data_IF_247343967560
#
_entry.id   IF_247343967560
#
_cell.length_a   1.000
_cell.length_b   1.000
_cell.length_c   1.000
_cell.angle_alpha   90.00
_cell.angle_beta   90.00
_cell.angle_gamma   90.00
#
_symmetry.space_group_name_H-M   'P 1'
#
loop_
_entity.id
_entity.type
_entity.pdbx_description
1 polymer ?
#
# COMPACT_ATOMS: atom_id res chain seq x y z
N UNK A 1 6.67 -15.51 -7.59
CA UNK A 1 5.79 -16.93 -7.59
C UNK A 1 4.88 -16.79 -8.83
N UNK A 2 3.79 -17.71 -9.09
CA UNK A 2 2.97 -17.59 -10.04
C UNK A 2 1.79 -16.15 -9.78
N UNK A 3 1.32 -16.36 -8.28
CA UNK A 3 1.21 -15.52 -7.52
C UNK A 3 1.67 -13.72 -7.85
N UNK A 4 3.07 -13.83 -7.94
CA UNK A 4 3.16 -12.64 -8.28
C UNK A 4 3.04 -11.94 -9.52
N UNK A 5 3.17 -13.00 -10.86
CA UNK A 5 2.93 -12.96 -12.34
C UNK A 5 1.31 -12.27 -12.34
N UNK A 6 0.55 -13.06 -11.33
CA UNK A 6 -1.21 -12.98 -11.79
C UNK A 6 -1.72 -11.42 -10.73
N UNK A 7 -0.58 -10.86 -10.34
CA UNK A 7 -0.64 -10.04 -9.48
C UNK A 7 -0.44 -8.52 -10.34
N UNK A 8 0.84 -8.90 -10.88
CA UNK A 8 1.39 -8.09 -11.89
C UNK A 8 0.47 -8.27 -13.35
N UNK A 9 -0.23 -8.55 -14.01
CA UNK A 9 -1.20 -8.74 -14.85
C UNK A 9 -2.63 -8.63 -14.35
N UNK A 10 -2.69 -7.92 -13.37
CA UNK A 10 -4.16 -8.09 -12.60
C UNK A 10 -5.32 -8.60 -13.33
N UNK A 11 -4.60 -9.95 -12.93
CA UNK A 11 -5.77 -11.09 -13.33
C UNK A 11 -6.16 -11.53 -12.11
N UNK A 12 -7.35 -10.95 -11.30
CA UNK A 12 -8.09 -10.66 -10.53
C UNK A 12 -8.68 -12.57 -10.28
N UNK A 13 -9.33 -13.04 -11.09
CA UNK A 13 -9.51 -14.63 -11.36
C UNK A 13 -8.31 -15.27 -10.75
N UNK A 14 -7.46 -15.14 -11.46
CA UNK A 14 -6.06 -16.08 -11.02
C UNK A 14 -5.33 -15.66 -9.83
N UNK A 15 -5.57 -14.73 -9.60
CA UNK A 15 -5.12 -14.34 -8.22
C UNK A 15 -5.66 -15.07 -6.95
N UNK A 16 -7.25 -14.97 -6.97
CA UNK A 16 -8.65 -15.88 -6.48
C UNK A 16 -7.89 -17.79 -5.97
N UNK A 17 -7.99 -17.78 -7.56
CA UNK A 17 -7.41 -19.12 -7.66
C UNK A 17 -6.37 -19.66 -7.06
N UNK A 18 -4.90 -19.28 -7.09
CA UNK A 18 -3.85 -19.72 -6.60
C UNK A 18 -3.90 -19.54 -5.06
N UNK A 19 -4.91 -18.57 -4.56
CA UNK A 19 -4.86 -17.74 -3.08
C UNK A 19 -5.90 -19.10 -2.49
N UNK A 20 -7.01 -19.56 -3.15
CA UNK A 20 -7.74 -20.70 -2.53
C UNK A 20 -6.65 -21.83 -2.65
N UNK A 21 -5.65 -21.95 -3.65
CA UNK A 21 -5.08 -23.04 -3.60
C UNK A 21 -3.35 -23.30 -2.74
N UNK A 22 -3.79 -22.10 -1.82
CA UNK A 22 -2.53 -21.98 -0.83
C UNK A 22 -1.46 -21.39 -1.24
N UNK A 23 -1.59 -20.58 -2.22
CA UNK A 23 -0.43 -19.27 -2.91
C UNK A 23 0.09 -18.42 -1.47
N UNK A 24 1.22 -18.52 -1.12
CA UNK A 24 1.77 -17.28 -0.05
C UNK A 24 1.50 -16.08 -0.09
N UNK A 25 0.06 -15.46 0.38
CA UNK A 25 -0.24 -14.37 0.40
C UNK A 25 0.70 -13.09 0.26
N UNK A 26 1.23 -13.55 0.95
CA UNK A 26 3.16 -12.34 1.47
C UNK A 26 4.09 -12.77 0.99
N UNK A 27 4.03 -13.37 -0.58
CA UNK A 27 5.06 -14.41 -1.12
C UNK A 27 5.21 -12.60 -1.80
N UNK A 28 6.97 -12.56 -1.71
CA UNK A 28 7.87 -11.14 -2.08
C UNK A 28 8.11 -11.26 -4.06
N UNK A 29 8.17 -10.26 -4.47
CA UNK A 29 9.29 -9.97 -6.07
C UNK A 29 10.93 -10.06 -5.25
N UNK A 30 11.44 -9.58 -6.62
CA UNK A 30 12.60 -8.73 -6.40
C UNK A 30 13.54 -7.71 -5.44
N UNK A 31 11.94 -7.11 -5.38
CA UNK A 31 12.11 -5.31 -4.74
C UNK A 31 11.36 -5.57 -3.07
N UNK A 32 10.87 -7.10 -3.36
CA UNK A 32 10.32 -7.08 -1.65
C UNK A 32 9.34 -6.85 -1.81
N UNK A 33 8.67 -6.44 -2.40
CA UNK A 33 6.88 -6.18 -2.84
C UNK A 33 5.93 -7.14 -2.66
N UNK A 34 5.28 -7.04 -1.64
CA UNK A 34 3.71 -7.96 -2.01
C UNK A 34 2.82 -7.73 -2.38
N UNK A 35 1.77 -8.45 -2.63
CA UNK A 35 0.82 -7.99 -3.25
C UNK A 35 0.15 -6.84 -3.44
N UNK A 36 0.18 -6.48 -1.98
CA UNK A 36 -0.54 -5.28 -1.13
C UNK A 36 0.32 -3.82 -1.80
N UNK A 37 1.79 -4.27 -1.95
CA UNK A 37 2.53 -2.67 -2.25
C UNK A 37 2.24 -3.10 -3.88
N UNK A 38 1.92 -4.03 -4.50
CA UNK A 38 1.98 -4.13 -6.29
C UNK A 38 0.45 -3.35 -6.09
N UNK A 39 -0.55 -3.65 -5.89
CA UNK A 39 -1.82 -3.23 -5.76
C UNK A 39 -2.37 -1.58 -5.56
N UNK A 40 -0.99 -0.93 -4.38
CA UNK A 40 -0.93 0.73 -4.11
C UNK A 40 0.00 0.75 -5.15
N UNK A 41 0.76 0.66 -5.91
CA UNK A 41 1.43 1.13 -7.25
C UNK A 41 0.59 1.36 -8.46
N UNK A 42 -0.03 -0.18 -8.66
CA UNK A 42 -1.10 0.16 -9.38
C UNK A 42 -2.39 0.85 -9.34
N UNK A 43 -2.51 1.46 -8.33
CA UNK A 43 -3.59 2.03 -7.90
C UNK A 43 -5.21 0.94 -8.25
N UNK A 44 -5.10 -0.31 -7.92
CA UNK A 44 -5.98 -1.46 -8.10
C UNK A 44 -6.70 -1.41 -6.78
N UNK A 45 -7.78 -1.06 -6.80
CA UNK A 45 -8.53 -0.78 -5.74
C UNK A 45 -9.44 -2.27 -5.13
N UNK A 46 -9.94 -2.88 -6.18
CA UNK A 46 -10.35 -4.56 -6.62
C UNK A 46 -9.10 -5.23 -6.23
N UNK A 47 -8.37 -4.88 -6.75
CA UNK A 47 -6.93 -5.85 -6.11
C UNK A 47 -6.66 -6.15 -4.84
N UNK A 48 -6.52 -4.38 -4.13
CA UNK A 48 -6.41 -4.18 -2.79
C UNK A 48 -7.51 -4.72 -1.66
N UNK A 49 -8.98 -4.59 -2.30
CA UNK A 49 -9.72 -5.15 -1.38
C UNK A 49 -10.00 -6.67 -1.25
N UNK A 50 -9.32 -7.33 -2.41
CA UNK A 50 -9.47 -8.87 -2.53
C UNK A 50 -8.55 -9.19 -1.54
N UNK A 51 -6.81 -8.79 -1.85
CA UNK A 51 -6.04 -8.90 -0.80
C UNK A 51 -6.01 -8.60 0.84
N UNK A 52 -6.92 -7.55 0.91
CA UNK A 52 -6.82 -7.34 2.17
C UNK A 52 -8.03 -8.23 3.23
N UNK A 53 -9.21 -8.45 2.30
CA UNK A 53 -10.35 -9.30 2.83
C UNK A 53 -9.46 -11.29 2.88
N UNK A 54 -8.12 -11.49 2.50
CA UNK A 54 -7.56 -12.62 2.78
C UNK A 54 -6.35 -12.34 3.39
N UNK A 55 -6.66 -11.31 5.01
CA UNK A 55 -6.01 -11.03 5.73
C UNK A 55 -3.96 -10.64 5.05
N UNK A 56 -4.11 -9.54 3.89
CA UNK A 56 -2.84 -9.31 3.18
C UNK A 56 -2.20 -8.11 4.19
N UNK A 57 -1.02 -8.68 5.28
CA UNK A 57 -0.02 -7.71 5.68
C UNK A 57 -0.17 -5.88 5.37
N UNK A 58 -1.10 -5.22 5.97
CA UNK A 58 -1.10 -3.94 5.95
C UNK A 58 -0.10 -2.95 5.63
N UNK A 59 0.81 -3.71 6.87
CA UNK A 59 2.30 -2.65 7.10
C UNK A 59 3.26 -3.52 6.40
N UNK A 60 3.01 -4.26 5.56
CA UNK A 60 4.00 -4.57 4.54
C UNK A 60 4.95 -3.75 3.83
N UNK A 61 6.23 -4.31 4.08
CA UNK A 61 7.84 -3.20 3.27
C UNK A 61 8.20 -3.94 2.18
N UNK A 62 8.67 -2.66 1.20
CA UNK A 62 9.28 -3.18 0.16
C UNK A 62 11.26 -3.18 0.88
N UNK A 63 12.10 -2.98 -0.08
CA UNK A 63 13.40 -3.40 -0.12
C UNK A 63 13.69 -1.90 0.36
N UNK A 64 12.92 -0.66 0.20
CA UNK A 64 13.05 1.03 0.65
C UNK A 64 11.88 1.21 1.97
N UNK A 65 11.78 -0.02 2.73
CA UNK A 65 10.72 0.19 3.75
C UNK A 65 9.74 0.68 3.33
N UNK A 66 8.91 0.82 2.61
CA UNK A 66 8.10 1.37 1.98
C UNK A 66 6.72 1.00 1.98
N UNK A 67 5.91 1.45 2.75
CA UNK A 67 4.25 0.60 3.19
C UNK A 67 3.59 1.07 2.30
N UNK A 68 2.76 0.17 1.86
CA UNK A 68 1.28 0.39 0.73
C UNK A 68 0.95 2.01 1.02
N UNK A 69 0.88 2.54 2.03
CA UNK A 69 0.30 3.60 2.27
C UNK A 69 1.60 4.63 2.08
N UNK A 70 2.55 4.70 2.27
CA UNK A 70 3.36 5.49 1.49
C UNK A 70 3.47 5.61 -0.01
N UNK A 71 3.16 4.20 -0.88
CA UNK A 71 2.99 4.41 -2.27
C UNK A 71 1.81 4.39 -2.64
N UNK A 72 0.96 4.09 -2.01
CA UNK A 72 -0.27 4.73 -2.57
C UNK A 72 -0.59 6.32 -2.70
N UNK A 73 0.02 7.20 -1.02
CA UNK A 73 -0.21 8.64 -0.86
C UNK A 73 0.89 9.39 -2.24
N UNK A 74 2.20 8.44 -2.08
CA UNK A 74 3.07 8.92 -3.98
C UNK A 74 2.08 8.89 -5.12
N UNK A 75 1.70 7.74 -5.29
CA UNK A 75 0.96 7.77 -6.32
C UNK A 75 -0.38 9.00 -6.34
N UNK A 76 -0.82 9.21 -5.67
CA UNK A 76 -2.14 10.40 -5.24
C UNK A 76 -3.66 8.92 -5.21
N UNK A 77 -3.59 8.03 -4.79
CA UNK A 77 -4.33 6.98 -4.57
C UNK A 77 -5.29 7.06 -3.92
N UNK A 78 -6.29 8.03 -3.66
CA UNK A 78 -7.65 8.46 -2.43
C UNK A 78 -7.91 7.89 -2.28
N UNK A 79 -8.27 6.43 -3.20
CA UNK A 79 -9.10 5.28 -2.46
C UNK A 79 -8.66 4.72 -1.56
N UNK A 80 -7.11 4.21 -2.13
CA UNK A 80 -6.46 3.34 -1.53
C UNK A 80 -5.81 3.44 -0.15
N UNK A 81 -5.27 5.04 -0.20
CA UNK A 81 -5.78 5.55 1.32
C UNK A 81 -6.42 5.49 1.91
N UNK A 82 -7.29 6.17 1.71
CA UNK A 82 -8.83 5.56 2.64
C UNK A 82 -8.84 4.34 2.97
N UNK A 83 -8.68 3.35 2.23
CA UNK A 83 -9.24 2.00 2.55
C UNK A 83 -7.89 1.50 3.29
N UNK A 84 -6.72 1.72 3.43
CA UNK A 84 -5.23 1.18 4.34
C UNK A 84 -5.83 1.70 5.51
N UNK A 85 -5.92 3.20 5.84
CA UNK A 85 -6.34 3.54 6.80
C UNK A 85 -7.43 3.08 7.70
N UNK A 86 -8.59 2.24 6.77
CA UNK A 86 -9.46 1.82 7.80
C UNK A 86 -9.24 0.72 7.77
N UNK A 87 -8.12 0.24 7.62
CA UNK A 87 -7.60 -0.99 7.65
C UNK A 87 -6.32 -0.74 8.92
N UNK A 88 -6.16 0.21 9.29
CA UNK A 88 -5.16 0.42 10.33
C UNK A 88 -4.07 0.48 10.06
N UNK A 89 -3.90 0.94 8.92
CA UNK A 89 -2.55 1.00 8.59
C UNK A 89 -1.51 2.78 9.15
N UNK A 90 -0.67 2.15 9.68
CA UNK A 90 0.36 3.48 10.44
C UNK A 90 0.47 4.82 9.39
N UNK A 91 -0.57 6.15 10.06
CA UNK A 91 -0.31 7.06 8.98
C UNK A 91 1.04 7.69 9.06
N UNK A 92 1.18 7.44 10.30
CA UNK A 92 3.21 8.20 10.71
C UNK A 92 4.22 7.56 9.75
N UNK A 93 3.48 6.01 9.63
CA UNK A 93 4.93 5.21 8.73
C UNK A 93 5.85 5.77 8.01
N UNK A 94 7.47 5.77 8.31
CA UNK A 94 8.44 6.29 7.63
C UNK A 94 9.23 5.17 6.83
N UNK A 95 9.52 5.35 5.42
CA UNK A 95 10.85 4.44 4.74
C UNK A 95 12.18 4.91 5.35
N UNK A 96 12.75 4.19 4.29
CA UNK A 96 14.12 4.26 4.37
C UNK A 96 14.97 5.78 4.56
N UNK A 97 14.33 6.33 3.89
CA UNK A 97 15.01 8.30 3.81
C UNK A 97 13.90 8.90 4.53
N UNK A 98 13.01 8.35 5.35
CA UNK A 98 12.38 8.88 6.66
C UNK A 98 11.20 9.53 5.58
N UNK A 99 10.80 9.34 4.47
CA UNK A 99 9.40 10.21 3.95
C UNK A 99 8.69 9.05 4.75
N UNK A 100 7.45 10.15 4.97
CA UNK A 100 6.05 10.00 5.42
C UNK A 100 5.03 10.54 4.80
N UNK A 101 3.54 9.65 5.15
CA UNK A 101 2.36 9.44 4.09
C UNK A 101 1.97 11.10 3.40
N UNK A 102 2.08 12.13 4.87
CA UNK A 102 1.69 13.12 4.56
C UNK A 102 2.21 14.01 3.92
N UNK A 103 4.10 14.33 3.71
CA UNK A 103 4.79 14.50 2.86
C UNK A 103 5.22 14.24 2.03
N UNK A 104 4.78 13.41 1.18
CA UNK A 104 4.49 12.66 0.29
C UNK A 104 3.02 13.17 -1.00
N UNK A 105 2.44 13.58 0.46
CA UNK A 105 1.36 14.00 -0.16
C UNK A 105 1.27 15.05 -0.71
N UNK A 106 1.95 16.06 -0.07
CA UNK A 106 2.50 17.79 -0.21
C UNK A 106 3.21 17.75 -1.21
N UNK A 107 4.33 17.07 -1.08
CA UNK A 107 4.93 16.87 -2.09
C UNK A 107 4.74 16.82 -3.61
N UNK A 108 3.55 16.44 -4.06
CA UNK A 108 2.67 15.85 -5.08
C UNK A 108 1.45 17.10 -4.93
N UNK A 109 1.41 18.00 -4.42
CA UNK A 109 -0.30 18.97 -4.24
C UNK A 109 -1.15 18.35 -4.18
N UNK A 110 -1.22 17.04 -3.18
CA UNK A 110 -2.37 16.32 -3.21
C UNK A 110 -2.93 16.88 -1.56
N UNK A 111 -3.75 17.91 -2.00
CA UNK A 111 -4.52 18.27 -0.46
C UNK A 111 -5.62 17.50 -0.19
N UNK A 112 -6.18 16.74 -0.87
CA UNK A 112 -7.23 15.93 -0.79
C UNK A 112 -6.73 14.65 0.23
N UNK A 113 -5.49 14.10 -0.22
CA UNK A 113 -4.90 13.19 0.58
C UNK A 113 -4.33 13.95 1.63
N UNK A 114 -3.34 14.75 1.76
CA UNK A 114 -3.09 15.54 2.92
C UNK A 114 -4.23 15.54 4.16
N UNK A 115 -5.23 16.23 4.27
CA UNK A 115 -6.66 16.22 4.26
C UNK A 115 -6.78 14.92 5.08
N UNK A 116 -7.30 13.70 4.23
CA UNK A 116 -7.47 12.80 4.88
C UNK A 116 -6.47 12.12 5.99
N UNK A 117 -5.07 12.18 5.34
CA UNK A 117 -4.04 11.39 6.36
C UNK A 117 -4.63 12.57 7.91
N UNK A 118 -4.17 13.66 7.96
CA UNK A 118 -4.86 14.46 8.82
C UNK A 118 -6.13 13.97 9.60
N UNK A 119 -7.03 14.07 8.85
CA UNK A 119 -8.63 13.20 9.52
C UNK A 119 -8.43 11.93 10.40
N UNK A 120 -7.47 11.02 9.89
CA UNK A 120 -6.40 9.86 10.32
C UNK A 120 -5.55 10.48 11.86
N UNK A 121 -5.54 11.27 12.12
CA UNK A 121 -4.34 12.13 12.51
C UNK A 121 -2.88 11.80 12.44
N UNK A 122 -2.77 12.05 11.19
CA UNK A 122 -1.16 11.88 10.85
C UNK A 122 -0.60 13.26 11.50
N UNK A 123 0.95 13.20 11.66
CA UNK A 123 1.49 14.03 13.04
C UNK A 123 1.76 15.37 12.20
N UNK A 124 1.20 16.70 11.96
CA UNK A 124 1.62 17.74 11.29
C UNK A 124 3.04 18.03 11.70
N UNK A 125 3.60 17.66 12.91
CA UNK A 125 4.65 18.31 13.07
C UNK A 125 6.01 17.19 12.64
N UNK A 126 5.75 16.27 12.43
CA UNK A 126 6.85 15.46 12.16
C UNK A 126 7.69 16.00 11.52
N UNK A 127 9.10 15.42 11.44
CA UNK A 127 10.25 15.82 10.70
C UNK A 127 10.92 14.40 10.20
N UNK A 128 11.54 14.94 8.90
CA UNK A 128 12.30 13.99 8.00
C UNK A 128 13.93 13.88 8.90
N UNK A 129 14.58 12.65 8.49
CA UNK A 129 15.72 12.65 9.72
C UNK A 129 16.82 13.78 8.39
#
# INVERSE_FOLDING_TARGET
>A
TPLLRALELRDHSLVVLLLDHGADIESQDLYDRTGLIISSELGDSALMVLLLQQNANVEARDHLDRTPLLIASRRGHHSLVRLLLQRGANVNAMDSEGRFPLMLALAHENYKIAQLLIDYHADVNQRTR
#
